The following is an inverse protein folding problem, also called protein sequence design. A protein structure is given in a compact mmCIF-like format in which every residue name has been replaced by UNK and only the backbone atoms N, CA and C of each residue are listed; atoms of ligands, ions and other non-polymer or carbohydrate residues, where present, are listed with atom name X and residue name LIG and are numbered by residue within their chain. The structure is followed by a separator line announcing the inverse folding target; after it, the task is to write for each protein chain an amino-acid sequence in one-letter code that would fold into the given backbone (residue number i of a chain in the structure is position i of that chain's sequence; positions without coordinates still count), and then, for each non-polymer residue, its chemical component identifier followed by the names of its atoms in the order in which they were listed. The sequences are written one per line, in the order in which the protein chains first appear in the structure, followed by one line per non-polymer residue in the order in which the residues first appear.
data_IF_877685134611
#
_entry.id   IF_877685134611
#
_cell.length_a   1.000
_cell.length_b   1.000
_cell.length_c   1.000
_cell.angle_alpha   90.00
_cell.angle_beta   90.00
_cell.angle_gamma   90.00
#
_symmetry.space_group_name_H-M   'P 1'
#
loop_
_entity.id
_entity.type
_entity.pdbx_description
1 polymer ?
#
# COMPACT_ATOMS: atom_id res chain seq x y z
N UNK A 1 -9.07 9.81 -17.61
CA UNK A 1 -9.38 8.61 -16.11
C UNK A 1 -9.12 9.43 -14.87
N UNK A 2 -10.60 9.58 -14.10
CA UNK A 2 -10.28 9.97 -12.88
C UNK A 2 -10.85 9.08 -11.87
N UNK A 3 -10.68 8.78 -10.69
CA UNK A 3 -10.91 8.45 -9.38
C UNK A 3 -11.69 8.85 -8.16
N UNK A 4 -12.52 8.85 -7.39
CA UNK A 4 -13.12 9.27 -6.96
C UNK A 4 -13.09 8.55 -5.12
N UNK A 5 -13.24 9.43 -4.23
CA UNK A 5 -13.41 9.00 -2.62
C UNK A 5 -14.16 10.17 -1.91
N UNK A 6 -14.92 10.27 -0.77
CA UNK A 6 -15.08 10.38 -0.10
C UNK A 6 -15.06 10.21 1.36
N UNK A 7 -14.07 11.70 2.17
CA UNK A 7 -14.23 11.41 3.06
C UNK A 7 -14.74 12.04 4.06
N UNK A 8 -15.33 11.15 5.24
CA UNK A 8 -16.95 12.18 5.69
C UNK A 8 -15.86 11.90 7.34
N UNK A 9 -15.87 13.14 7.79
CA UNK A 9 -15.62 13.24 9.64
C UNK A 9 -17.26 14.09 10.11
N UNK A 10 -17.22 13.68 11.50
CA UNK A 10 -18.67 14.07 12.16
C UNK A 10 -17.56 14.88 13.55
N UNK A 11 -18.17 15.64 13.84
CA UNK A 11 -17.67 16.23 15.01
C UNK A 11 -18.59 15.52 16.42
N UNK A 12 -18.20 15.31 17.46
CA UNK A 12 -18.58 14.65 18.83
C UNK A 12 -17.68 15.83 19.78
N UNK A 13 -18.85 15.70 21.06
CA UNK A 13 -18.21 16.12 22.59
C UNK A 13 -17.27 14.70 22.34
N UNK A 14 -16.38 15.81 23.02
CA UNK A 14 -14.86 15.47 23.39
C UNK A 14 -14.51 16.36 24.48
N UNK A 15 -13.58 15.93 25.44
CA UNK A 15 -12.63 16.80 26.41
C UNK A 15 -11.81 18.25 25.82
N UNK A 16 -11.96 18.80 26.51
CA UNK A 16 -11.42 20.10 26.19
C UNK A 16 -9.28 19.67 25.80
N UNK A 17 -9.49 20.53 24.20
CA UNK A 17 -8.12 20.17 23.36
C UNK A 17 -7.99 19.42 22.80
N UNK A 18 -8.77 18.21 22.86
CA UNK A 18 -9.15 17.07 21.97
C UNK A 18 -10.40 16.81 20.95
N UNK A 19 -10.04 15.93 19.95
CA UNK A 19 -11.43 15.92 19.01
C UNK A 19 -11.38 14.57 18.55
N UNK A 20 -12.49 13.53 18.15
CA UNK A 20 -12.50 12.22 17.70
C UNK A 20 -11.44 12.27 16.24
N UNK A 21 -11.17 10.98 16.05
CA UNK A 21 -9.98 11.15 14.66
C UNK A 21 -11.11 10.08 13.97
N UNK A 22 -12.02 9.43 14.59
CA UNK A 22 -12.83 8.62 13.70
C UNK A 22 -13.34 9.39 12.78
N UNK A 23 -13.34 8.56 11.15
CA UNK A 23 -13.80 8.74 10.34
C UNK A 23 -14.38 7.81 9.25
N UNK A 24 -14.63 8.31 8.08
CA UNK A 24 -15.21 7.21 7.11
C UNK A 24 -14.91 7.63 5.45
N UNK A 25 -14.93 6.44 5.02
CA UNK A 25 -14.02 7.19 3.74
C UNK A 25 -14.94 5.70 3.08
N UNK A 26 -15.79 6.48 1.60
CA UNK A 26 -16.56 5.74 0.78
C UNK A 26 -15.67 5.78 -0.70
N UNK A 27 -15.30 4.68 -1.23
CA UNK A 27 -14.97 4.26 -2.40
C UNK A 27 -15.42 4.52 -3.70
N UNK A 28 -15.35 4.83 -4.44
CA UNK A 28 -16.06 4.89 -5.89
C UNK A 28 -17.09 4.12 -6.18
N UNK A 29 -16.80 2.66 -5.86
CA UNK A 29 -17.07 0.91 -5.71
C UNK A 29 -18.58 1.48 -5.16
N UNK A 30 -18.91 2.44 -3.90
CA UNK A 30 -19.59 2.75 -2.91
C UNK A 30 -19.36 1.61 -1.77
N UNK A 31 -18.31 0.77 -1.42
CA UNK A 31 -17.50 0.12 -0.53
C UNK A 31 -17.31 1.43 0.59
N UNK A 32 -17.21 0.74 2.16
CA UNK A 32 -16.86 1.75 2.75
C UNK A 32 -15.90 1.41 3.89
N UNK A 33 -15.22 2.08 4.77
CA UNK A 33 -13.81 2.00 5.49
C UNK A 33 -13.97 3.13 6.68
N UNK A 34 -14.10 2.28 7.92
CA UNK A 34 -13.95 3.11 8.94
C UNK A 34 -12.38 3.61 9.31
N UNK A 35 -11.97 4.25 9.74
CA UNK A 35 -10.77 4.88 9.49
C UNK A 35 -10.38 5.86 10.44
N UNK A 36 -9.46 6.15 11.01
CA UNK A 36 -8.92 7.45 12.01
C UNK A 36 -7.32 7.70 11.86
N UNK A 37 -6.67 8.07 12.67
CA UNK A 37 -5.50 8.20 12.62
C UNK A 37 -4.41 7.42 12.83
N UNK A 38 -3.42 6.93 13.06
CA UNK A 38 -2.01 5.99 13.69
C UNK A 38 -2.48 5.99 15.57
N UNK A 39 -2.26 5.52 16.21
CA UNK A 39 -2.44 5.45 17.44
C UNK A 39 -1.40 6.75 18.53
N UNK A 40 -0.20 7.01 17.30
CA UNK A 40 1.36 7.46 17.88
C UNK A 40 0.38 8.83 17.58
N UNK A 41 -0.73 9.14 16.95
CA UNK A 41 -0.89 10.36 16.60
C UNK A 41 -2.77 10.60 17.47
N UNK A 42 -2.66 9.83 18.26
CA UNK A 42 -4.13 9.56 19.31
C UNK A 42 -5.57 9.11 18.26
N UNK A 43 -4.99 8.22 17.56
CA UNK A 43 -5.86 7.75 16.85
C UNK A 43 -6.16 6.10 17.48
N UNK A 44 -7.72 5.94 16.84
CA UNK A 44 -8.16 4.75 16.96
C UNK A 44 -7.12 3.15 16.26
N UNK A 45 -6.51 2.35 17.13
CA UNK A 45 -5.73 1.57 16.43
C UNK A 45 -6.45 0.13 16.12
N UNK A 46 -7.60 0.28 16.36
CA UNK A 46 -8.89 -0.99 15.53
C UNK A 46 -9.70 -0.67 14.24
N UNK A 47 -8.78 0.92 14.18
CA UNK A 47 -9.15 1.25 12.77
C UNK A 47 -8.38 1.81 11.62
N UNK A 48 -8.41 1.30 10.06
CA UNK A 48 -7.69 1.28 9.52
C UNK A 48 -6.92 3.35 9.63
N UNK A 49 -5.54 3.40 9.34
CA UNK A 49 -4.83 4.74 9.22
C UNK A 49 -4.17 4.70 7.94
N UNK A 50 -4.15 6.15 7.48
CA UNK A 50 -4.01 6.49 5.94
C UNK A 50 -2.54 6.34 5.50
N UNK A 51 -1.48 5.31 6.83
CA UNK A 51 -0.39 5.14 6.09
C UNK A 51 -0.16 3.47 5.69
N UNK A 52 -1.34 2.66 6.51
CA UNK A 52 -1.88 1.81 6.25
C UNK A 52 -2.69 1.85 4.70
N UNK A 53 -3.74 2.65 4.98
CA UNK A 53 -3.84 2.67 3.19
C UNK A 53 -3.29 2.94 2.24
N UNK A 54 -2.03 3.96 2.14
CA UNK A 54 -1.00 4.64 1.00
C UNK A 54 -0.29 3.00 0.68
N UNK A 55 0.16 2.27 2.00
CA UNK A 55 0.81 0.68 2.19
C UNK A 55 0.17 -0.40 1.49
N UNK A 56 -1.26 -0.35 1.87
CA UNK A 56 -2.43 -0.91 0.92
C UNK A 56 -1.91 -0.78 -0.81
N UNK A 57 -2.31 0.25 -0.95
CA UNK A 57 -2.76 1.13 -2.29
C UNK A 57 -0.77 0.49 -3.09
N UNK A 58 0.18 0.21 -2.36
CA UNK A 58 1.27 0.17 -3.42
C UNK A 58 1.38 -1.00 -3.54
N UNK A 59 0.91 -1.53 -1.97
CA UNK A 59 1.22 -3.32 -2.39
C UNK A 59 0.23 -4.11 -3.38
N UNK A 60 -0.82 -3.24 -3.41
CA UNK A 60 -2.23 -3.91 -3.88
C UNK A 60 -1.68 -3.38 -5.83
N UNK A 61 -1.14 -2.40 -5.91
CA UNK A 61 -0.46 -1.61 -7.59
C UNK A 61 0.36 -2.76 -7.74
N UNK A 62 1.76 -3.08 -6.84
CA UNK A 62 2.60 -3.91 -7.41
C UNK A 62 2.46 -5.15 -7.54
N UNK A 63 1.24 -6.01 -6.75
CA UNK A 63 0.59 -7.60 -7.34
C UNK A 63 -0.34 -7.43 -8.60
N UNK A 64 -0.80 -6.47 -8.76
CA UNK A 64 -1.50 -6.04 -10.21
C UNK A 64 -0.90 -6.16 -11.59
N UNK A 65 0.14 -5.41 -11.45
CA UNK A 65 1.02 -5.38 -12.02
C UNK A 65 2.16 -6.49 -11.85
N UNK A 66 2.42 -6.84 -11.40
CA UNK A 66 2.86 -8.51 -11.10
C UNK A 66 2.25 -9.38 -11.88
N UNK A 67 0.55 -9.14 -11.15
CA UNK A 67 0.27 -10.82 -11.68
C UNK A 67 -0.18 -10.67 -13.40
N UNK A 68 -0.11 -9.20 -13.98
CA UNK A 68 -0.71 -8.92 -15.33
C UNK A 68 0.65 -9.26 -16.08
N UNK A 69 1.83 -9.50 -15.77
CA UNK A 69 3.55 -9.80 -16.22
C UNK A 69 3.61 -11.07 -16.04
N UNK A 70 3.20 -11.71 -15.36
CA UNK A 70 2.90 -13.02 -15.25
C UNK A 70 2.31 -13.73 -16.09
N UNK A 71 0.76 -13.57 -15.93
CA UNK A 71 -0.27 -14.27 -16.75
C UNK A 71 0.76 -13.76 -18.61
N UNK A 72 1.37 -12.86 -18.99
CA UNK A 72 1.21 -12.69 -19.70
C UNK A 72 2.35 -13.81 -20.86
N UNK A 73 3.23 -14.01 -19.88
CA UNK A 73 4.73 -15.03 -20.23
C UNK A 73 3.86 -15.93 -19.64
N UNK A 74 2.87 -16.51 -19.35
CA UNK A 74 1.94 -17.74 -18.82
C UNK A 74 2.41 -18.86 -17.64
N UNK A 75 2.70 -17.39 -17.02
CA UNK A 75 3.21 -18.25 -15.29
C UNK A 75 1.86 -18.26 -14.89
N UNK A 76 1.24 -18.81 -14.06
CA UNK A 76 0.33 -19.14 -13.62
C UNK A 76 1.01 -18.84 -12.09
N UNK A 77 0.06 -18.18 -11.78
CA UNK A 77 0.18 -18.08 -10.05
C UNK A 77 -1.15 -18.51 -9.59
N UNK A 78 -0.82 -19.25 -8.35
CA UNK A 78 -1.81 -20.03 -7.55
C UNK A 78 -1.89 -19.11 -6.48
N UNK A 79 -0.76 -18.27 -5.81
CA UNK A 79 -1.32 -17.30 -4.57
C UNK A 79 -0.14 -16.49 -4.81
N UNK A 80 -0.53 -15.14 -3.68
CA UNK A 80 -0.16 -14.25 -3.73
C UNK A 80 0.06 -13.43 -2.61
N UNK A 81 0.82 -13.53 -1.32
CA UNK A 81 0.85 -13.01 -0.66
C UNK A 81 1.67 -11.86 -0.08
N UNK A 82 1.65 -10.26 0.36
CA UNK A 82 2.80 -9.36 0.74
C UNK A 82 2.36 -8.98 2.12
N UNK A 83 3.51 -8.52 2.65
CA UNK A 83 2.92 -8.36 4.44
C UNK A 83 3.82 -6.68 4.39
N UNK A 84 3.37 -5.91 3.53
CA UNK A 84 4.49 -4.62 3.49
C UNK A 84 4.81 -4.06 4.61
N UNK A 85 5.68 -3.16 4.88
CA UNK A 85 5.95 -2.24 5.97
C UNK A 85 6.44 -1.01 5.50
N UNK A 86 6.08 -0.10 6.48
CA UNK A 86 6.23 1.36 5.88
C UNK A 86 6.88 1.76 7.44
N UNK A 87 7.87 2.67 7.14
CA UNK A 87 8.78 3.55 8.02
C UNK A 87 8.52 5.26 7.82
N UNK A 88 8.41 5.70 9.11
CA UNK A 88 8.04 7.05 9.16
C UNK A 88 9.38 7.78 9.37
N UNK A 89 10.11 8.71 8.97
CA UNK A 89 11.41 9.72 9.17
C UNK A 89 11.28 10.80 8.99
N UNK A 90 12.61 11.48 8.63
CA UNK A 90 12.44 13.12 8.87
C UNK A 90 13.38 13.09 7.40
N UNK A 91 13.06 13.86 6.31
CA UNK A 91 13.43 13.71 5.01
C UNK A 91 14.84 14.79 5.71
N UNK A 92 15.67 14.88 4.61
CA UNK A 92 16.87 16.32 4.32
C UNK A 92 15.84 17.57 4.80
N UNK A 93 14.63 17.86 3.87
CA UNK A 93 14.14 18.84 3.73
C UNK A 93 13.30 19.33 5.15
N UNK A 94 13.36 18.52 6.08
CA UNK A 94 13.09 18.33 7.80
C UNK A 94 11.55 17.85 7.54
N UNK A 95 10.88 17.89 6.41
CA UNK A 95 9.42 17.08 6.74
C UNK A 95 9.38 15.68 6.71
N UNK A 96 8.55 15.06 7.97
CA UNK A 96 8.10 14.12 8.67
C UNK A 96 7.51 13.42 7.35
N UNK A 97 7.89 12.49 7.17
CA UNK A 97 6.96 11.56 5.61
C UNK A 97 7.06 10.18 5.98
N UNK A 98 6.87 9.26 5.39
CA UNK A 98 6.99 7.78 4.68
C UNK A 98 8.50 7.99 3.89
N UNK A 99 9.63 7.59 4.13
CA UNK A 99 10.88 7.65 4.08
C UNK A 99 11.36 6.16 3.59
N UNK A 100 10.31 5.51 3.82
CA UNK A 100 11.18 3.91 3.20
C UNK A 100 9.21 2.96 3.77
N UNK A 101 9.57 1.96 2.40
CA UNK A 101 8.41 1.40 2.19
C UNK A 101 9.49 -0.34 1.59
N UNK A 102 9.24 -1.14 2.40
CA UNK A 102 9.23 -2.42 1.94
C UNK A 102 8.05 -3.36 1.97
N UNK A 103 8.38 -3.63 0.70
CA UNK A 103 7.23 -4.93 0.28
C UNK A 103 7.88 -6.05 -0.06
N UNK A 104 7.06 -7.51 0.69
CA UNK A 104 7.14 -8.76 1.31
C UNK A 104 7.10 -9.48 0.22
N UNK A 105 6.47 -10.02 -0.99
CA UNK A 105 5.80 -11.01 -1.48
C UNK A 105 6.36 -12.33 -1.52
N UNK A 106 5.58 -13.07 -0.96
CA UNK A 106 5.34 -14.29 -1.17
C UNK A 106 4.44 -14.74 -2.40
N UNK A 107 4.92 -15.36 -3.77
CA UNK A 107 4.38 -16.31 -5.06
C UNK A 107 4.64 -17.38 -4.81
N UNK A 108 3.45 -18.69 -4.73
CA UNK A 108 3.53 -19.44 -5.16
C UNK A 108 2.80 -19.84 -6.47
N UNK A 109 3.49 -20.19 -7.48
CA UNK A 109 2.91 -20.85 -8.56
C UNK A 109 2.10 -22.06 -9.26
N UNK A 110 1.90 -22.21 -9.87
CA UNK A 110 0.96 -23.46 -9.89
C UNK A 110 1.64 -24.45 -10.12
N UNK A 111 0.82 -25.56 -9.55
CA UNK A 111 1.24 -27.19 -9.81
C UNK A 111 2.42 -27.11 -11.17
N UNK A 112 3.31 -27.79 -11.70
CA UNK A 112 3.95 -27.69 -12.58
C UNK A 112 4.75 -26.35 -13.37
N UNK A 113 4.52 -25.39 -12.80
CA UNK A 113 4.93 -23.91 -13.08
C UNK A 113 6.29 -23.92 -12.54
N UNK A 114 7.17 -23.71 -12.94
CA UNK A 114 8.68 -23.57 -12.17
C UNK A 114 9.09 -22.22 -12.33
N UNK A 115 9.90 -21.49 -11.68
CA UNK A 115 9.82 -20.02 -12.32
C UNK A 115 11.39 -19.70 -11.33
N UNK A 116 12.46 -19.85 -12.17
CA UNK A 116 13.86 -19.50 -11.29
C UNK A 116 13.57 -18.29 -10.78
N UNK A 117 15.04 -17.88 -9.91
CA UNK A 117 15.04 -16.18 -9.52
C UNK A 117 15.21 -15.20 -10.09
N UNK A 118 16.11 -15.68 -11.06
CA UNK A 118 16.34 -14.17 -12.17
C UNK A 118 15.07 -14.29 -13.14
N UNK A 119 14.15 -15.15 -13.11
CA UNK A 119 12.99 -14.45 -14.00
C UNK A 119 11.83 -14.25 -12.76
N UNK A 120 12.15 -14.37 -11.32
CA UNK A 120 10.92 -13.68 -10.03
C UNK A 120 11.20 -11.86 -10.18
N UNK A 121 13.00 -11.83 -9.65
CA UNK A 121 13.38 -11.11 -10.31
C UNK A 121 13.16 -9.45 -11.11
N UNK A 122 12.95 -10.20 -12.30
CA UNK A 122 12.90 -9.56 -13.54
C UNK A 122 11.25 -9.31 -13.22
N UNK A 123 10.48 -9.73 -13.35
CA UNK A 123 8.85 -9.66 -13.24
C UNK A 123 8.91 -8.36 -12.26
N UNK A 124 9.60 -8.73 -10.40
CA UNK A 124 9.20 -7.63 -9.97
C UNK A 124 10.02 -6.63 -10.07
N UNK A 125 11.32 -6.52 -10.72
CA UNK A 125 12.04 -5.44 -11.24
C UNK A 125 10.65 -4.11 -12.06
N UNK A 126 9.97 -4.67 -12.92
CA UNK A 126 9.44 -4.92 -14.52
C UNK A 126 8.35 -4.29 -13.40
N UNK A 127 7.31 -5.04 -12.32
CA UNK A 127 6.63 -4.68 -11.83
C UNK A 127 6.27 -3.38 -10.71
N UNK A 128 7.19 -2.79 -10.72
CA UNK A 128 7.78 -1.81 -9.54
C UNK A 128 7.88 -0.44 -10.62
N UNK A 129 8.64 -0.83 -11.43
CA UNK A 129 9.20 0.33 -12.59
C UNK A 129 7.49 0.90 -13.68
N UNK A 130 6.49 -0.16 -13.46
CA UNK A 130 5.17 0.35 -14.06
C UNK A 130 4.22 0.65 -13.04
N UNK A 131 4.89 0.39 -11.52
CA UNK A 131 3.29 0.35 -10.39
C UNK A 131 2.72 2.17 -10.47
N UNK A 132 2.06 2.24 -10.81
CA UNK A 132 1.61 3.90 -10.87
C UNK A 132 1.82 4.24 -9.03
N UNK A 133 1.01 3.75 -8.35
CA UNK A 133 1.06 4.28 -7.00
C UNK A 133 2.92 4.25 -6.61
N UNK A 134 3.93 3.54 -6.95
CA UNK A 134 5.36 3.72 -6.61
C UNK A 134 5.51 4.76 -7.31
N UNK A 135 5.44 5.15 -8.93
CA UNK A 135 5.65 5.95 -9.53
C UNK A 135 4.84 7.77 -9.22
N UNK A 136 3.82 7.46 -8.39
CA UNK A 136 3.52 8.76 -8.03
C UNK A 136 4.03 9.38 -6.50
N UNK A 137 5.28 8.45 -5.90
CA UNK A 137 5.50 8.51 -4.45
C UNK A 137 6.48 9.96 -4.78
N UNK A 138 7.00 10.38 -3.79
CA UNK A 138 7.80 11.30 -3.80
C UNK A 138 9.26 10.63 -4.38
N UNK A 139 10.05 11.58 -5.06
CA UNK A 139 11.60 11.01 -5.84
C UNK A 139 12.49 10.51 -4.22
N UNK A 140 12.33 10.87 -3.00
CA UNK A 140 13.27 10.74 -1.91
C UNK A 140 12.55 9.38 -1.52
N UNK A 141 11.43 9.06 -1.62
CA UNK A 141 10.93 7.80 -1.09
C UNK A 141 11.67 6.53 -1.30
N UNK A 142 11.91 5.85 -0.92
CA UNK A 142 12.85 4.40 -0.71
C UNK A 142 11.73 3.19 -0.97
N UNK A 143 11.48 2.49 -1.85
CA UNK A 143 10.98 1.47 -1.83
C UNK A 143 11.64 0.46 -2.69
N UNK A 144 11.95 -1.10 -1.51
CA UNK A 144 12.60 -2.03 -1.41
C UNK A 144 11.00 -3.23 -1.63
N UNK A 145 12.13 -4.20 -2.29
CA UNK A 145 11.06 -5.54 -2.87
C UNK A 145 11.96 -6.42 -2.21
N UNK A 146 11.59 -7.28 -0.70
CA UNK A 146 12.17 -8.50 -0.53
C UNK A 146 11.45 -9.64 -0.56
N UNK A 147 12.09 -10.63 -1.42
CA UNK A 147 11.80 -11.97 -1.92
C UNK A 147 12.09 -13.05 -2.37
#
# INVERSE_FOLDING_TARGET
MSFQVTVTWQGSPAPEGEFNRDHQIQFGSGQQVAASSAPEYKGNNELVNPEESLLAAISSCHMLTFLTIAHLKRLTVAQYVDNPVAEIGKKESGKIAITHIKLKPTVTFAEGIDVDRETLEKIHEKAHANCFIANSLADDTEVEIEF
#
